data_IF_782023830953
#
_entry.id   IF_782023830953
#
_cell.length_a   1.000
_cell.length_b   1.000
_cell.length_c   1.000
_cell.angle_alpha   90.00
_cell.angle_beta   90.00
_cell.angle_gamma   90.00
#
_symmetry.space_group_name_H-M   'P 1'
#
loop_
_entity.id
_entity.type
_entity.pdbx_description
1 polymer ?
#
# COMPACT_ATOMS: atom_id res chain seq x y z
N UNK A 1 20.23 -25.04 -7.96
CA UNK A 1 20.58 -25.60 -7.27
C UNK A 1 20.03 -24.37 -6.09
N UNK A 2 18.70 -24.60 -5.19
CA UNK A 2 18.81 -23.36 -4.35
C UNK A 2 18.37 -24.60 -3.03
N UNK A 3 19.75 -24.80 -2.78
CA UNK A 3 20.03 -25.48 -2.15
C UNK A 3 21.58 -25.10 -0.93
N UNK A 4 22.01 -23.86 -0.80
CA UNK A 4 23.08 -23.67 -0.10
C UNK A 4 22.33 -22.59 1.20
N UNK A 5 22.67 -22.84 2.07
CA UNK A 5 22.83 -21.85 3.30
C UNK A 5 22.56 -20.33 3.13
N UNK A 6 23.61 -19.79 2.19
CA UNK A 6 23.51 -19.07 1.75
C UNK A 6 22.23 -18.02 1.06
N UNK A 7 21.99 -19.40 -0.13
CA UNK A 7 20.66 -18.59 -0.72
C UNK A 7 19.38 -18.46 -0.03
N UNK A 8 19.75 -19.54 0.97
CA UNK A 8 18.22 -19.35 2.26
C UNK A 8 18.10 -18.19 3.17
N UNK A 9 19.82 -18.04 3.75
CA UNK A 9 20.08 -16.68 4.15
C UNK A 9 19.01 -15.45 3.97
N UNK A 10 19.36 -15.11 2.39
CA UNK A 10 19.08 -13.98 1.02
C UNK A 10 17.82 -13.90 0.87
N UNK A 11 16.98 -14.78 0.69
CA UNK A 11 15.27 -14.75 0.94
C UNK A 11 14.87 -14.72 2.10
N UNK A 12 15.65 -14.91 3.41
CA UNK A 12 15.08 -14.41 4.33
C UNK A 12 15.48 -13.16 5.33
N UNK A 13 16.54 -12.53 4.71
CA UNK A 13 17.05 -11.18 4.89
C UNK A 13 16.16 -10.21 3.52
N UNK A 14 15.50 -11.00 2.59
CA UNK A 14 14.70 -9.95 1.40
C UNK A 14 13.45 -9.57 2.28
N UNK A 15 12.91 -11.26 2.60
CA UNK A 15 11.47 -11.29 3.35
C UNK A 15 11.61 -10.85 4.32
N UNK A 16 12.56 -10.31 5.23
CA UNK A 16 12.57 -9.48 6.82
C UNK A 16 12.39 -7.80 5.99
N UNK A 17 13.46 -7.68 5.52
CA UNK A 17 13.30 -6.33 4.83
C UNK A 17 12.13 -5.94 3.81
N UNK A 18 11.47 -6.44 3.04
CA UNK A 18 10.55 -6.27 2.25
C UNK A 18 9.09 -6.10 3.40
N UNK A 19 9.18 -7.33 4.29
CA UNK A 19 8.15 -7.22 5.73
C UNK A 19 8.54 -5.82 6.42
N UNK A 20 9.66 -5.16 6.91
CA UNK A 20 9.35 -3.68 7.09
C UNK A 20 8.83 -2.99 6.26
N UNK A 21 9.33 -2.84 5.11
CA UNK A 21 8.93 -1.87 4.32
C UNK A 21 7.32 -2.13 4.37
N UNK A 22 6.78 -2.94 4.15
CA UNK A 22 5.15 -2.81 4.02
C UNK A 22 4.42 -2.43 5.45
N UNK A 23 5.37 -2.67 6.49
CA UNK A 23 4.92 -2.47 7.98
C UNK A 23 4.95 -0.57 7.66
N UNK A 24 5.63 -0.21 7.32
CA UNK A 24 6.02 1.16 7.35
C UNK A 24 4.86 1.97 6.65
N UNK A 25 4.52 1.20 5.21
CA UNK A 25 3.48 1.63 4.48
C UNK A 25 2.11 2.02 4.77
N UNK A 26 1.85 0.79 5.88
CA UNK A 26 0.55 1.08 7.10
C UNK A 26 0.46 1.80 7.52
N UNK A 27 1.92 2.00 8.29
CA UNK A 27 1.82 3.06 9.50
C UNK A 27 1.40 4.56 8.85
N UNK A 28 2.32 4.95 8.14
CA UNK A 28 2.34 6.06 7.23
C UNK A 28 0.98 6.01 6.73
N UNK A 29 0.23 5.33 5.87
CA UNK A 29 -1.32 5.73 5.35
C UNK A 29 -2.18 5.58 6.03
N UNK A 30 -1.98 5.15 7.28
CA UNK A 30 -2.96 5.51 8.72
C UNK A 30 -2.61 6.60 9.09
N UNK A 31 -1.81 7.01 9.60
CA UNK A 31 -1.16 8.72 9.75
C UNK A 31 -1.59 9.72 8.99
N UNK A 32 -1.87 9.26 7.58
CA UNK A 32 -1.89 10.33 6.71
C UNK A 32 -3.77 10.45 6.60
N UNK A 33 -4.49 9.26 7.02
CA UNK A 33 -5.65 8.75 6.97
C UNK A 33 -6.48 10.52 8.07
N UNK A 34 -5.30 9.92 9.06
CA UNK A 34 -6.16 10.68 10.89
C UNK A 34 -5.87 12.05 10.55
N UNK A 35 -4.70 12.57 9.71
CA UNK A 35 -4.28 14.05 9.46
C UNK A 35 -5.30 14.58 8.20
N UNK A 36 -5.63 13.55 7.51
CA UNK A 36 -6.86 14.12 6.76
C UNK A 36 -8.62 14.43 7.40
N UNK A 37 -8.68 13.21 8.09
CA UNK A 37 -9.84 13.57 8.95
C UNK A 37 -9.85 14.18 10.41
N UNK A 38 -8.68 14.85 10.83
CA UNK A 38 -8.39 16.42 11.17
C UNK A 38 -8.99 17.18 10.85
N UNK A 39 -8.03 17.71 9.17
CA UNK A 39 -8.55 18.87 8.22
C UNK A 39 -10.13 19.02 8.10
N UNK A 40 -10.62 17.77 7.76
CA UNK A 40 -11.88 18.22 7.33
C UNK A 40 -12.52 18.01 8.29
N UNK A 41 -12.59 17.60 10.25
CA UNK A 41 -13.19 17.87 10.87
C UNK A 41 -13.05 19.47 11.83
N UNK A 42 -11.82 20.31 11.41
CA UNK A 42 -11.64 21.85 11.04
C UNK A 42 -12.39 22.49 9.97
N UNK A 43 -12.14 22.13 8.93
CA UNK A 43 -12.96 22.77 8.00
C UNK A 43 -14.78 22.61 8.25
N UNK A 44 -15.16 21.34 8.70
CA UNK A 44 -16.93 20.88 8.70
C UNK A 44 -17.19 21.11 9.96
N UNK A 45 -16.40 21.10 11.04
CA UNK A 45 -17.21 20.47 12.51
C UNK A 45 -17.60 19.47 12.80
N UNK A 46 -17.76 18.43 11.58
CA UNK A 46 -17.47 17.36 11.89
C UNK A 46 -16.72 16.19 11.56
N UNK A 47 -16.27 15.66 12.63
CA UNK A 47 -15.56 14.44 12.79
C UNK A 47 -15.81 12.84 12.22
N UNK A 48 -15.13 12.68 11.01
CA UNK A 48 -16.47 11.55 10.19
C UNK A 48 -14.92 10.77 9.47
N UNK A 49 -13.78 10.11 10.77
CA UNK A 49 -12.97 9.61 10.71
C UNK A 49 -13.20 8.23 10.41
N UNK A 50 -14.86 7.64 10.31
CA UNK A 50 -15.14 6.21 10.05
C UNK A 50 -15.40 6.11 8.68
N UNK A 51 -15.67 7.29 8.16
CA UNK A 51 -15.98 7.56 6.28
C UNK A 51 -14.88 7.47 5.49
N UNK A 52 -13.82 7.93 6.26
CA UNK A 52 -12.26 7.60 5.38
C UNK A 52 -11.58 6.76 6.01
N UNK A 53 -11.51 6.41 7.04
CA UNK A 53 -11.07 4.43 7.55
C UNK A 53 -12.16 3.65 6.10
N UNK A 54 -12.98 3.76 5.89
CA UNK A 54 -13.94 2.33 5.71
C UNK A 54 -13.97 2.83 3.81
N UNK A 55 -13.49 3.97 3.55
CA UNK A 55 -13.22 4.15 2.09
C UNK A 55 -12.01 3.36 1.88
N UNK A 56 -10.78 3.97 2.57
CA UNK A 56 -9.46 3.55 2.81
C UNK A 56 -9.45 1.75 2.68
N UNK A 57 -10.42 1.29 3.32
CA UNK A 57 -10.37 -0.42 3.24
C UNK A 57 -11.39 -0.99 2.15
N UNK A 58 -12.49 0.03 1.84
CA UNK A 58 -13.09 -0.38 1.04
C UNK A 58 -11.81 -0.54 -0.58
N UNK A 59 -11.35 0.58 -0.43
CA UNK A 59 -10.42 0.34 -1.73
C UNK A 59 -9.36 0.02 -2.04
N UNK A 60 -8.84 -1.06 -0.41
CA UNK A 60 -7.98 -1.64 -0.46
C UNK A 60 -8.62 -3.04 -0.82
N UNK A 61 -9.58 -3.68 -0.36
CA UNK A 61 -10.28 -4.98 -0.79
C UNK A 61 -10.60 -4.83 -2.29
N UNK A 62 -10.92 -3.85 -2.49
CA UNK A 62 -11.18 -3.70 -3.98
C UNK A 62 -10.39 -3.86 -4.60
N UNK A 63 -8.59 -3.44 -4.55
CA UNK A 63 -7.18 -3.26 -5.18
C UNK A 63 -6.95 -4.52 -5.35
N UNK A 64 -6.80 -5.02 -3.66
CA UNK A 64 -6.65 -6.98 -3.56
C UNK A 64 -7.79 -7.88 -4.89
N UNK A 65 -8.42 -7.69 -4.78
CA UNK A 65 -9.24 -8.13 -5.99
C UNK A 65 -9.15 -7.67 -7.57
N UNK A 66 -8.66 -6.79 -7.38
CA UNK A 66 -8.13 -6.58 -9.07
C UNK A 66 -6.90 -7.24 -9.00
N UNK A 67 -5.86 -7.06 -8.20
CA UNK A 67 -4.95 -7.45 -8.21
C UNK A 67 -4.40 -9.33 -8.14
N UNK A 68 -5.38 -9.53 -7.53
CA UNK A 68 -5.84 -11.46 -7.72
C UNK A 68 -6.17 -10.91 -9.02
N UNK A 69 -7.12 -10.65 -9.81
CA UNK A 69 -8.01 -11.37 -11.16
C UNK A 69 -6.79 -10.90 -12.33
N UNK A 70 -5.77 -9.75 -12.32
CA UNK A 70 -4.60 -9.56 -12.77
C UNK A 70 -4.00 -10.16 -13.21
N UNK A 71 -3.49 -10.71 -11.88
CA UNK A 71 -2.37 -12.18 -11.38
C UNK A 71 -3.03 -13.12 -12.05
N UNK A 72 -3.82 -13.74 -11.62
CA UNK A 72 -4.80 -14.81 -12.76
C UNK A 72 -4.58 -14.90 -14.23
N UNK A 73 -5.25 -13.59 -14.71
CA UNK A 73 -5.14 -13.28 -16.47
C UNK A 73 -3.13 -13.15 -16.84
N UNK A 74 -2.60 -12.90 -16.06
CA UNK A 74 -1.01 -12.86 -16.50
C UNK A 74 -0.29 -14.33 -15.71
N UNK A 75 -0.41 -14.88 -15.49
CA UNK A 75 -0.48 -16.24 -15.02
C UNK A 75 -1.06 -17.23 -16.38
N UNK A 76 -2.04 -17.17 -17.09
CA UNK A 76 -2.82 -17.90 -18.25
C UNK A 76 -2.13 -16.74 -19.72
N UNK A 77 -1.21 -15.89 -19.69
CA UNK A 77 -1.09 -15.14 -20.77
C UNK A 77 0.59 -15.47 -20.97
N UNK A 78 1.18 -16.12 -19.28
CA UNK A 78 2.49 -16.63 -19.99
C UNK A 78 2.50 -18.27 -20.13
N UNK A 79 0.97 -18.75 -20.02
CA UNK A 79 1.21 -20.42 -19.76
C UNK A 79 1.30 -21.01 -18.79
N UNK A 80 1.67 -20.43 -17.48
CA UNK A 80 1.92 -21.16 -16.39
C UNK A 80 1.31 -22.85 -16.26
N UNK A 81 2.14 -23.78 -16.15
CA UNK A 81 2.08 -24.99 -16.11
C UNK A 81 0.98 -25.22 -14.56
N UNK A 82 0.17 -25.24 -14.42
CA UNK A 82 -0.51 -24.92 -13.13
C UNK A 82 -0.92 -26.28 -12.91
N UNK A 83 -0.99 -27.36 -14.25
CA UNK A 83 -1.80 -28.47 -14.10
C UNK A 83 -0.52 -29.59 -13.90
N UNK A 84 0.77 -29.44 -14.39
CA UNK A 84 1.84 -30.37 -14.07
C UNK A 84 3.13 -29.97 -14.05
N UNK A 85 3.22 -28.71 -13.42
CA UNK A 85 4.61 -28.24 -12.40
C UNK A 85 4.18 -28.59 -10.87
N UNK A 86 4.42 -29.34 -10.10
CA UNK A 86 4.73 -29.86 -8.87
C UNK A 86 5.76 -29.35 -7.93
N UNK A 87 7.17 -29.19 -8.95
CA UNK A 87 8.17 -28.25 -7.82
C UNK A 87 8.48 -27.11 -9.04
N UNK A 88 9.41 -26.13 -8.64
CA UNK A 88 10.06 -24.84 -9.71
C UNK A 88 10.63 -25.47 -10.71
N UNK A 89 11.48 -26.51 -10.64
CA UNK A 89 12.44 -27.21 -11.34
C UNK A 89 11.43 -27.70 -13.08
N UNK A 90 10.18 -28.11 -12.77
CA UNK A 90 9.25 -28.53 -13.91
C UNK A 90 8.72 -27.07 -14.65
N UNK A 91 9.13 -25.65 -14.19
CA UNK A 91 8.75 -24.50 -15.02
C UNK A 91 9.64 -24.77 -15.90
N UNK A 92 9.45 -24.10 -17.08
CA UNK A 92 10.51 -23.69 -18.57
C UNK A 92 11.26 -23.31 -18.16
N UNK A 93 12.42 -22.25 -18.70
CA UNK A 93 13.36 -21.23 -17.87
C UNK A 93 12.39 -19.99 -18.71
N UNK A 94 11.85 -19.72 -19.89
CA UNK A 94 10.79 -18.63 -20.96
C UNK A 94 10.21 -18.51 -19.86
N UNK A 95 9.37 -19.55 -19.45
CA UNK A 95 7.86 -19.13 -18.39
C UNK A 95 8.65 -18.04 -16.91
N UNK A 96 9.91 -18.97 -16.58
CA UNK A 96 10.16 -18.00 -15.26
C UNK A 96 10.25 -16.71 -15.74
N UNK A 97 10.96 -16.76 -17.00
CA UNK A 97 11.46 -15.27 -17.73
C UNK A 97 10.22 -14.39 -17.79
N UNK A 98 9.12 -14.34 -18.50
CA UNK A 98 7.96 -14.13 -18.40
C UNK A 98 7.89 -13.22 -16.96
N UNK A 99 7.62 -14.54 -16.17
CA UNK A 99 7.14 -13.89 -14.74
C UNK A 99 8.19 -13.31 -14.04
N UNK A 100 9.40 -13.30 -13.93
CA UNK A 100 10.06 -11.80 -13.63
C UNK A 100 9.91 -11.29 -14.44
N UNK A 101 9.94 -11.10 -15.70
CA UNK A 101 9.54 -9.54 -16.30
C UNK A 101 8.48 -8.69 -16.09
N UNK A 102 7.29 -9.96 -15.86
CA UNK A 102 5.60 -9.19 -15.37
C UNK A 102 6.10 -8.64 -13.71
N UNK A 103 6.44 -9.51 -12.90
CA UNK A 103 6.34 -9.27 -11.54
C UNK A 103 7.97 -7.69 -11.14
N UNK A 104 8.71 -7.71 -11.87
CA UNK A 104 9.75 -7.11 -11.73
C UNK A 104 9.72 -5.40 -12.15
N UNK A 105 9.74 -5.46 -13.93
CA UNK A 105 9.83 -4.17 -14.60
C UNK A 105 8.07 -3.58 -14.59
N UNK A 106 7.25 -4.89 -14.97
CA UNK A 106 5.45 -4.98 -14.92
C UNK A 106 5.18 -3.93 -13.75
N UNK A 107 5.66 -4.06 -12.60
CA UNK A 107 5.06 -3.38 -11.03
C UNK A 107 5.49 -2.46 -11.05
N UNK A 108 6.36 -1.40 -11.99
CA UNK A 108 7.49 -0.77 -12.08
C UNK A 108 6.34 0.53 -12.53
N UNK A 109 5.63 0.36 -13.50
CA UNK A 109 4.45 0.69 -13.87
C UNK A 109 3.69 1.37 -12.79
N UNK A 110 3.24 1.15 -12.37
CA UNK A 110 2.43 1.06 -10.86
C UNK A 110 3.22 1.88 -10.31
N UNK A 111 3.89 2.15 -10.08
CA UNK A 111 4.83 3.29 -9.05
C UNK A 111 4.72 4.30 -9.65
N UNK A 112 4.79 4.71 -10.99
CA UNK A 112 4.96 6.03 -11.52
C UNK A 112 3.62 6.94 -10.96
N UNK A 113 2.39 6.21 -11.31
CA UNK A 113 1.05 7.12 -10.88
C UNK A 113 1.24 7.09 -9.43
N UNK A 114 1.38 5.89 -8.60
CA UNK A 114 1.52 6.33 -7.01
C UNK A 114 2.86 7.69 -6.57
N UNK A 115 3.95 8.06 -7.54
CA UNK A 115 4.60 8.70 -7.12
C UNK A 115 4.28 9.97 -7.50
N UNK A 116 3.63 10.17 -8.75
CA UNK A 116 2.53 11.09 -9.11
C UNK A 116 1.48 12.06 -8.28
N UNK A 117 0.88 10.78 -7.86
CA UNK A 117 0.12 11.19 -6.63
C UNK A 117 0.42 11.50 -5.16
N UNK A 118 1.51 11.35 -5.03
CA UNK A 118 2.36 11.21 -3.35
C UNK A 118 3.02 13.01 -4.04
N UNK A 119 3.26 13.37 -5.18
CA UNK A 119 3.75 14.99 -5.48
C UNK A 119 2.45 15.63 -5.33
N UNK A 120 1.54 15.19 -5.56
CA UNK A 120 0.16 16.23 -4.88
C UNK A 120 -0.08 16.16 -3.77
N UNK A 121 0.43 15.52 -2.99
CA UNK A 121 -0.09 15.18 -1.58
C UNK A 121 0.12 16.92 -1.07
N UNK A 122 -0.68 17.70 -0.63
CA UNK A 122 -0.32 19.41 -0.01
C UNK A 122 -0.08 19.19 1.55
N UNK A 123 -0.73 18.20 2.33
CA UNK A 123 -0.76 18.42 3.56
C UNK A 123 1.12 18.08 4.26
N UNK A 124 1.36 18.99 4.74
CA UNK A 124 2.80 19.47 5.01
C UNK A 124 2.51 19.00 6.11
N UNK A 125 4.08 18.54 7.31
CA UNK A 125 3.97 18.45 8.94
C UNK A 125 3.72 20.07 9.17
N UNK A 126 3.98 20.89 8.99
CA UNK A 126 3.85 22.31 9.59
C UNK A 126 2.25 22.44 9.60
N UNK A 127 1.46 22.49 8.30
CA UNK A 127 0.17 22.13 8.21
C UNK A 127 -0.89 21.58 8.67
N UNK A 128 -0.13 20.41 9.19
CA UNK A 128 -0.55 19.19 10.40
C UNK A 128 -0.77 20.07 11.98
N UNK A 129 0.64 20.66 11.86
CA UNK A 129 0.28 21.12 13.47
C UNK A 129 -0.52 22.37 13.66
N UNK A 130 -0.41 22.76 12.72
CA UNK A 130 -1.62 24.06 12.49
C UNK A 130 -2.58 23.54 12.89
N UNK A 131 -3.54 22.54 12.17
CA UNK A 131 -4.40 22.23 12.32
C UNK A 131 -4.62 21.60 13.64
N UNK A 132 -3.68 21.24 14.15
CA UNK A 132 -3.74 20.06 15.97
C UNK A 132 -4.26 21.61 16.73
N UNK A 133 -3.38 22.54 16.64
CA UNK A 133 -3.30 23.64 17.18
C UNK A 133 -4.68 24.25 17.36
N UNK A 134 -4.87 24.75 16.06
CA UNK A 134 -6.59 24.94 15.55
C UNK A 134 -8.07 24.65 16.10
N UNK A 135 -7.32 23.04 16.27
CA UNK A 135 -8.37 21.54 17.08
C UNK A 135 -8.55 22.44 18.79
N UNK A 136 -7.26 22.09 19.03
CA UNK A 136 -7.04 22.20 20.10
C UNK A 136 -7.84 23.82 20.89
N UNK A 137 -7.25 24.78 20.35
CA UNK A 137 -7.87 26.24 20.51
C UNK A 137 -9.51 26.24 20.59
N UNK A 138 -10.29 25.66 19.22
CA UNK A 138 -11.83 25.06 19.56
C UNK A 138 -12.47 24.40 20.13
N UNK A 139 -11.37 23.38 21.15
CA UNK A 139 -12.42 22.53 22.06
C UNK A 139 -11.67 23.04 23.16
N UNK A 140 -10.73 23.97 23.38
CA UNK A 140 -10.83 24.58 24.63
C UNK A 140 -11.91 25.77 25.36
N UNK A 141 -12.61 26.12 24.09
CA UNK A 141 -14.04 27.19 25.01
C UNK A 141 -14.95 26.21 25.45
N UNK A 142 -15.31 26.70 26.44
CA UNK A 142 -16.30 25.46 26.97
C UNK A 142 -17.59 26.11 26.55
N UNK A 143 -18.36 24.95 25.70
CA UNK A 143 -19.55 25.04 25.25
C UNK A 143 -20.97 26.16 25.92
N UNK A 144 -20.55 26.56 27.30
CA UNK A 144 -20.99 27.59 27.71
C UNK A 144 -21.34 29.22 27.25
N UNK A 145 -20.84 29.21 26.03
CA UNK A 145 -20.86 30.86 25.50
C UNK A 145 -20.99 31.12 23.99
N UNK A 146 -21.83 30.14 23.06
CA UNK A 146 -22.31 29.65 22.25
C UNK A 146 -23.71 29.82 22.65
#
# INVERSE_FOLDING_TARGET
TLGSTTSLFSLFLFAFVGGIALAQLGVSVGSMLADIADEHDLNTGQRQEGVFFGASAFCSKATGGIGNAVGGIALDLINWPTATAKVAADVPAETLFKLAMFAGPGLLLFFIPAVWCFKHYSLTRERHASIQQELAARNSVPASEV
#
